data_IF_967579690271
#
_entry.id   IF_967579690271
#
_cell.length_a   1.000
_cell.length_b   1.000
_cell.length_c   1.000
_cell.angle_alpha   90.00
_cell.angle_beta   90.00
_cell.angle_gamma   90.00
#
_symmetry.space_group_name_H-M   'P 1'
#
loop_
_entity.id
_entity.type
_entity.pdbx_description
1 polymer ?
#
# COMPACT_ATOMS: atom_id res chain seq x y z
N UNK A 1 -6.86 19.20 -3.70
CA UNK A 1 -7.49 20.01 -2.69
C UNK A 1 -7.22 19.48 -1.20
N UNK A 2 -7.16 20.11 -0.56
CA UNK A 2 -7.58 19.78 0.72
C UNK A 2 -7.96 20.49 1.63
N UNK A 3 -9.28 20.06 2.61
CA UNK A 3 -10.38 20.47 3.31
C UNK A 3 -10.10 20.11 4.56
N UNK A 4 -9.82 21.28 5.83
CA UNK A 4 -9.52 21.21 7.44
C UNK A 4 -11.22 20.85 7.37
N UNK A 5 -11.59 19.80 7.52
CA UNK A 5 -12.94 19.28 8.22
C UNK A 5 -13.41 20.18 9.83
N UNK A 6 -12.52 21.09 10.61
CA UNK A 6 -12.95 21.35 11.94
C UNK A 6 -13.42 22.98 11.51
N UNK A 7 -12.56 23.51 10.25
CA UNK A 7 -12.59 24.86 9.69
C UNK A 7 -13.63 25.06 8.57
N UNK A 8 -13.88 24.41 7.74
CA UNK A 8 -13.94 24.27 6.60
C UNK A 8 -12.98 24.96 5.32
N UNK A 9 -11.99 25.21 5.80
CA UNK A 9 -10.84 25.78 5.27
C UNK A 9 -10.29 24.63 4.33
N UNK A 10 -10.13 25.36 2.68
CA UNK A 10 -9.70 24.88 1.72
C UNK A 10 -8.36 25.10 1.65
N UNK A 11 -7.67 24.18 1.32
CA UNK A 11 -6.20 24.60 0.43
C UNK A 11 -5.84 23.79 -1.14
N UNK A 12 -5.95 25.14 -1.89
CA UNK A 12 -5.65 24.23 -3.23
C UNK A 12 -3.90 23.90 -3.27
N UNK A 13 -3.47 22.84 -2.97
CA UNK A 13 -2.29 21.96 -3.07
C UNK A 13 -1.44 22.00 -4.43
N UNK A 14 -0.39 22.46 -4.45
CA UNK A 14 0.23 23.27 -5.94
C UNK A 14 0.34 22.25 -7.03
N UNK A 15 -0.24 22.70 -8.51
CA UNK A 15 -0.62 22.12 -9.40
C UNK A 15 0.21 20.43 -9.50
N UNK A 16 -0.62 19.51 -8.93
CA UNK A 16 -0.23 18.31 -9.42
C UNK A 16 -0.32 18.33 -10.86
N UNK A 17 0.68 17.18 -11.58
CA UNK A 17 0.78 17.27 -13.30
C UNK A 17 -0.58 17.00 -13.56
N UNK A 18 -0.72 18.04 -14.47
CA UNK A 18 -2.20 18.70 -14.83
C UNK A 18 -2.48 17.20 -15.89
N UNK A 19 -3.37 16.47 -15.19
CA UNK A 19 -4.42 15.63 -16.07
C UNK A 19 -5.50 16.23 -16.98
N UNK A 20 -5.21 17.18 -17.68
CA UNK A 20 -6.37 17.52 -18.55
C UNK A 20 -7.51 16.34 -18.54
N UNK A 21 -7.20 14.98 -18.65
CA UNK A 21 -8.08 13.81 -18.78
C UNK A 21 -8.26 12.53 -18.08
N UNK A 22 -6.89 12.92 -16.65
CA UNK A 22 -6.72 11.54 -16.50
C UNK A 22 -7.25 11.53 -15.49
N UNK A 23 -7.63 9.92 -14.64
CA UNK A 23 -8.25 10.05 -13.55
C UNK A 23 -7.42 9.63 -12.41
N UNK A 24 -7.24 9.64 -11.41
CA UNK A 24 -6.97 9.75 -10.03
C UNK A 24 -7.11 8.64 -9.86
N UNK A 25 -6.75 7.33 -9.39
CA UNK A 25 -6.20 6.26 -8.73
C UNK A 25 -5.31 5.86 -7.98
N UNK A 26 -5.87 4.88 -6.84
CA UNK A 26 -4.98 4.00 -5.85
C UNK A 26 -4.48 5.58 -5.00
N UNK A 27 -5.36 5.86 -4.35
CA UNK A 27 -4.77 6.78 -3.03
C UNK A 27 -4.75 6.37 -2.13
N UNK A 28 -3.64 6.84 -1.16
CA UNK A 28 -2.88 5.96 -0.16
C UNK A 28 -1.90 7.24 0.90
N UNK A 29 -2.90 7.80 1.97
CA UNK A 29 -2.22 8.40 2.62
C UNK A 29 -1.33 8.09 3.60
N UNK A 30 -0.22 8.25 3.90
CA UNK A 30 0.79 8.24 5.01
C UNK A 30 0.14 8.26 6.25
N UNK A 31 0.23 7.33 7.62
CA UNK A 31 -0.22 7.48 8.91
C UNK A 31 0.10 8.81 9.27
N UNK A 32 0.76 9.41 9.58
CA UNK A 32 1.41 10.74 9.92
C UNK A 32 0.44 12.37 8.78
N UNK A 33 -0.01 11.81 7.47
CA UNK A 33 -0.45 12.57 6.69
C UNK A 33 0.38 13.52 5.69
N UNK A 34 2.20 13.37 5.67
CA UNK A 34 2.95 13.94 6.02
C UNK A 34 2.87 13.40 4.33
N UNK A 35 2.49 12.62 3.43
CA UNK A 35 2.82 12.22 2.06
C UNK A 35 1.49 11.36 1.53
N UNK A 36 1.11 11.31 0.39
CA UNK A 36 0.30 10.63 -0.40
C UNK A 36 1.09 9.81 -1.72
N UNK A 37 0.68 8.35 -1.01
CA UNK A 37 0.39 7.70 -2.63
C UNK A 37 -0.36 7.80 -3.36
N UNK A 38 -0.12 8.35 -4.76
CA UNK A 38 -1.26 8.06 -5.87
C UNK A 38 -0.55 7.61 -7.41
N UNK A 39 -2.04 7.25 -8.10
CA UNK A 39 -1.47 7.31 -9.61
C UNK A 39 -2.64 7.80 -10.31
N UNK A 40 -1.81 8.50 -11.73
CA UNK A 40 -2.95 9.02 -12.57
C UNK A 40 -2.71 8.49 -13.91
N UNK A 41 -3.74 8.60 -14.58
CA UNK A 41 -3.78 7.70 -16.15
C UNK A 41 -4.92 6.78 -15.86
N UNK A 42 -4.58 5.58 -17.36
CA UNK A 42 -4.91 4.31 -17.43
C UNK A 42 -3.96 2.96 -17.57
N UNK A 43 -4.09 2.10 -17.20
CA UNK A 43 -3.03 1.17 -17.33
C UNK A 43 -2.13 1.32 -18.19
N UNK A 44 -0.66 1.16 -18.12
CA UNK A 44 -0.13 1.36 -17.00
C UNK A 44 0.02 2.56 -16.24
N UNK A 45 -0.74 2.68 -14.60
CA UNK A 45 -0.53 3.59 -13.88
C UNK A 45 0.76 4.38 -13.72
N UNK A 46 0.57 5.97 -13.92
CA UNK A 46 1.64 6.80 -13.29
C UNK A 46 2.07 6.61 -11.90
N UNK A 47 2.92 6.04 -11.17
CA UNK A 47 2.56 6.18 -9.79
C UNK A 47 3.17 7.68 -9.56
N UNK A 48 3.05 8.81 -8.21
CA UNK A 48 3.25 9.90 -7.84
C UNK A 48 3.69 9.48 -5.79
N UNK A 49 4.41 10.16 -5.76
CA UNK A 49 4.52 10.66 -4.01
C UNK A 49 4.61 11.77 -3.78
N UNK A 50 3.70 11.91 -3.13
CA UNK A 50 2.97 13.81 -3.12
C UNK A 50 3.69 14.26 -1.38
N UNK A 51 4.14 15.01 -1.35
CA UNK A 51 4.41 15.74 0.01
C UNK A 51 3.38 16.90 0.68
N UNK A 52 2.90 16.79 1.37
CA UNK A 52 1.58 17.42 2.25
C UNK A 52 2.05 18.60 2.43
N UNK A 53 3.51 18.91 3.04
CA UNK A 53 3.93 20.02 3.46
C UNK A 53 4.67 20.85 2.68
N UNK A 54 5.40 20.59 1.38
CA UNK A 54 5.80 21.05 0.39
C UNK A 54 4.94 21.49 -1.10
N UNK A 55 3.61 20.86 -0.84
CA UNK A 55 3.50 20.32 -2.18
C UNK A 55 3.76 19.73 -3.17
N UNK A 56 4.88 19.13 -3.20
CA UNK A 56 6.07 19.20 -4.32
C UNK A 56 5.86 17.50 -4.39
N UNK A 57 4.97 17.26 -5.59
CA UNK A 57 5.03 16.01 -6.59
C UNK A 57 6.69 15.15 -7.69
N UNK A 58 6.52 14.10 -7.24
CA UNK A 58 7.62 13.20 -7.76
C UNK A 58 6.92 11.97 -8.38
N UNK A 59 7.35 11.54 -9.25
CA UNK A 59 7.47 9.84 -9.81
C UNK A 59 7.94 9.18 -9.31
N UNK A 60 7.23 7.75 -9.07
CA UNK A 60 7.54 6.43 -8.16
C UNK A 60 7.02 5.45 -9.21
N UNK A 61 8.12 4.21 -8.92
CA UNK A 61 8.12 3.43 -9.68
C UNK A 61 6.98 2.38 -8.52
N UNK A 62 6.48 2.35 -7.11
CA UNK A 62 5.71 2.21 -6.59
C UNK A 62 4.46 1.74 -7.18
N UNK A 63 3.72 0.79 -7.47
CA UNK A 63 2.60 0.46 -8.02
C UNK A 63 1.44 0.83 -6.73
N UNK A 64 0.56 1.76 -6.51
CA UNK A 64 0.06 1.98 -5.36
C UNK A 64 -1.16 1.10 -4.55
N UNK A 65 -1.66 0.43 -5.64
CA UNK A 65 -3.09 -0.80 -6.00
C UNK A 65 -2.42 -1.93 -4.80
N UNK A 66 -1.08 -1.90 -4.95
CA UNK A 66 -0.33 -3.45 -4.03
C UNK A 66 0.34 -2.42 -2.87
N UNK A 67 0.63 -1.51 -2.87
CA UNK A 67 1.54 -0.80 -1.92
C UNK A 67 0.73 -0.49 -0.58
N UNK A 68 1.11 -0.55 0.41
CA UNK A 68 0.79 -0.15 1.92
C UNK A 68 1.80 0.58 2.64
N UNK A 69 1.42 1.39 3.52
CA UNK A 69 2.15 2.09 4.41
C UNK A 69 2.46 1.62 5.61
N UNK A 70 4.03 1.59 5.96
CA UNK A 70 3.88 1.01 7.07
C UNK A 70 3.69 1.84 8.36
N UNK A 71 3.20 1.50 9.74
CA UNK A 71 2.53 2.30 10.50
C UNK A 71 3.78 3.58 10.84
N UNK A 72 5.14 3.65 10.54
CA UNK A 72 6.03 4.86 11.10
C UNK A 72 5.91 5.46 9.85
N UNK A 73 5.44 5.54 8.86
CA UNK A 73 5.24 6.25 7.99
C UNK A 73 6.38 7.14 6.97
N UNK A 74 7.75 6.06 7.10
CA UNK A 74 8.19 5.99 6.52
C UNK A 74 9.48 4.84 5.60
N UNK A 75 8.06 4.08 5.92
CA UNK A 75 8.11 2.82 4.74
C UNK A 75 7.16 2.63 4.19
N UNK A 76 7.33 2.14 2.51
CA UNK A 76 5.91 1.42 2.47
C UNK A 76 6.20 -0.08 1.55
N UNK A 77 4.93 -0.59 1.86
CA UNK A 77 5.56 -2.45 1.78
C UNK A 77 4.52 -2.49 0.33
N UNK A 78 5.23 -3.12 -0.70
CA UNK A 78 4.66 -3.03 -1.98
C UNK A 78 4.97 -4.19 -2.62
N UNK A 79 3.63 -5.35 -3.10
CA UNK A 79 4.17 -6.36 -3.84
C UNK A 79 4.93 -6.31 -4.58
N UNK A 80 6.22 -7.34 -5.09
CA UNK A 80 6.88 -6.89 -6.10
C UNK A 80 6.55 -7.91 -7.26
N UNK A 81 6.19 -7.27 -8.23
CA UNK A 81 5.98 -7.73 -9.93
C UNK A 81 6.67 -8.22 -10.53
N UNK A 82 8.01 -8.11 -10.34
CA UNK A 82 9.69 -8.94 -10.47
C UNK A 82 9.15 -10.11 -10.18
N UNK A 83 8.96 -10.67 -9.00
CA UNK A 83 8.91 -11.41 -7.95
C UNK A 83 8.06 -12.36 -7.44
N UNK A 84 6.89 -13.50 -8.31
CA UNK A 84 5.69 -13.47 -7.63
C UNK A 84 5.65 -13.75 -6.40
N UNK A 85 4.72 -12.90 -5.23
CA UNK A 85 4.56 -13.47 -3.85
C UNK A 85 5.93 -13.27 -3.08
N UNK A 86 6.50 -12.06 -3.71
CA UNK A 86 7.68 -11.25 -2.59
C UNK A 86 6.85 -10.23 -2.31
N UNK A 87 7.58 -9.53 -1.46
CA UNK A 87 7.11 -7.93 -1.15
C UNK A 87 8.31 -7.43 -0.90
N UNK A 88 8.18 -6.36 -1.48
CA UNK A 88 9.48 -5.25 -1.56
C UNK A 88 8.80 -4.16 -0.64
N UNK A 89 10.04 -3.67 0.03
CA UNK A 89 9.83 -2.45 1.33
C UNK A 89 10.97 -1.50 0.87
N UNK A 90 10.02 -0.48 0.37
CA UNK A 90 10.21 0.84 0.31
C UNK A 90 10.94 1.89 1.76
N UNK A 91 11.99 1.79 1.38
CA UNK A 91 12.20 3.36 2.42
C UNK A 91 12.05 4.74 1.64
N UNK A 92 11.45 5.85 2.79
CA UNK A 92 11.65 6.84 2.30
C UNK A 92 11.51 8.12 2.75
N UNK A 93 13.03 8.32 3.16
CA UNK A 93 13.84 9.41 3.39
C UNK A 93 13.74 10.34 3.04
N UNK A 94 13.06 11.49 3.30
CA UNK A 94 12.52 12.76 2.92
C UNK A 94 12.39 12.44 1.20
N UNK A 95 11.38 12.36 0.83
CA UNK A 95 10.70 11.75 -0.23
C UNK A 95 11.66 10.75 -1.40
N UNK A 96 12.72 10.17 -0.88
CA UNK A 96 13.29 9.48 -1.86
C UNK A 96 13.38 7.87 -1.75
N UNK A 97 12.31 7.49 -2.59
CA UNK A 97 12.13 5.98 -2.58
C UNK A 97 13.75 5.32 -2.52
N UNK A 98 13.43 4.56 -1.72
CA UNK A 98 14.93 3.48 -1.75
C UNK A 98 14.44 2.24 -1.70
N UNK A 99 14.89 1.28 -2.49
CA UNK A 99 13.90 -0.38 -2.13
C UNK A 99 15.19 -0.66 -1.58
N UNK A 100 15.32 -1.21 0.04
CA UNK A 100 15.84 -1.61 1.24
C UNK A 100 15.51 -2.94 1.11
N UNK A 101 14.69 -3.81 1.08
CA UNK A 101 14.48 -5.36 1.29
C UNK A 101 13.32 -5.36 -0.04
N UNK A 102 14.29 -7.30 -0.13
CA UNK A 102 12.75 -8.13 -0.57
C UNK A 102 12.36 -9.15 0.41
N UNK A 103 11.53 -9.49 0.56
CA UNK A 103 11.03 -10.64 1.60
C UNK A 103 10.18 -11.01 1.06
N UNK A 104 10.35 -12.55 0.59
CA UNK A 104 9.97 -14.00 0.13
C UNK A 104 8.39 -13.57 1.26
N UNK A 105 7.34 -13.39 0.55
CA UNK A 105 6.25 -13.47 0.90
C UNK A 105 5.28 -14.99 0.59
N UNK A 106 6.34 -15.73 0.06
CA UNK A 106 5.63 -17.00 -0.50
C UNK A 106 5.06 -18.23 0.72
N UNK A 107 4.09 -17.82 1.13
CA UNK A 107 3.76 -19.85 2.06
C UNK A 107 3.75 -20.31 0.66
N UNK A 108 4.37 -21.76 1.24
CA UNK A 108 4.10 -22.92 -0.06
C UNK A 108 3.11 -22.37 -0.40
N UNK A 109 2.99 -22.79 -2.06
CA UNK A 109 2.08 -23.21 -3.03
C UNK A 109 1.11 -21.76 -3.04
N UNK A 110 1.07 -20.43 -3.15
CA UNK A 110 0.77 -19.15 -3.21
C UNK A 110 1.33 -18.49 -4.85
N UNK A 111 0.89 -18.42 -5.75
CA UNK A 111 1.31 -17.72 -6.66
C UNK A 111 1.33 -15.94 -7.08
N UNK A 112 0.17 -16.11 -6.60
CA UNK A 112 -0.35 -14.39 -6.96
C UNK A 112 -1.22 -14.37 -5.53
N UNK A 113 -0.24 -13.08 -5.52
CA UNK A 113 -0.84 -12.63 -3.41
C UNK A 113 -1.62 -11.32 -3.75
N UNK A 114 -2.69 -10.64 -3.02
CA UNK A 114 -3.01 -9.56 -3.00
C UNK A 114 -3.05 -8.96 -1.63
N UNK A 115 -2.30 -7.57 -0.97
CA UNK A 115 -2.49 -7.36 0.34
C UNK A 115 -3.80 -6.59 -0.11
N UNK A 116 -4.23 -7.12 1.49
CA UNK A 116 -6.03 -6.21 1.66
C UNK A 116 -5.37 -5.66 2.74
N UNK A 117 -4.64 -5.82 3.40
CA UNK A 117 -4.71 -4.93 5.01
C UNK A 117 -3.64 -4.78 5.74
N UNK A 118 -3.08 -3.88 6.81
CA UNK A 118 -2.26 -3.94 7.72
C UNK A 118 -2.62 -3.31 8.76
N UNK A 119 -1.94 -4.49 9.93
CA UNK A 119 -2.45 -4.25 11.21
C UNK A 119 -2.12 -2.51 12.18
N UNK A 120 -2.59 -1.81 11.98
CA UNK A 120 -2.27 -0.62 13.03
C UNK A 120 -0.86 -0.75 13.58
N UNK A 121 -0.42 -1.48 14.29
CA UNK A 121 0.90 -1.86 15.11
C UNK A 121 2.16 -1.98 13.91
N UNK A 122 1.30 -2.36 12.84
CA UNK A 122 2.46 -2.36 11.58
C UNK A 122 2.92 -4.19 11.81
N UNK A 123 2.80 -4.79 12.80
CA UNK A 123 3.21 -6.26 12.92
C UNK A 123 2.40 -7.00 11.55
N UNK A 124 1.12 -7.26 11.47
CA UNK A 124 0.92 -7.80 10.56
C UNK A 124 0.36 -7.52 8.84
N UNK A 125 0.33 -8.51 8.30
CA UNK A 125 -0.04 -7.79 7.00
C UNK A 125 -1.26 -9.21 6.90
N UNK A 126 -1.92 -8.97 6.20
CA UNK A 126 -3.21 -10.02 5.28
C UNK A 126 -3.16 -9.80 4.41
N UNK A 127 -2.62 -11.05 3.66
CA UNK A 127 -2.88 -11.50 2.30
C UNK A 127 -3.78 -12.17 1.92
N UNK A 128 -4.09 -12.17 0.52
CA UNK A 128 -4.92 -12.94 0.23
C UNK A 128 -4.73 -13.94 -1.42
N UNK A 129 -4.92 -14.97 -1.63
CA UNK A 129 -4.17 -15.47 -3.02
C UNK A 129 -5.65 -14.99 -3.84
N UNK A 130 -5.05 -14.71 -5.09
CA UNK A 130 -6.43 -13.89 -6.04
C UNK A 130 -6.66 -15.33 -7.09
N UNK A 131 -5.41 -16.12 -7.46
CA UNK A 131 -5.96 -17.52 -8.48
C UNK A 131 -5.71 -18.77 -8.00
N UNK A 132 -5.83 -18.85 -6.87
CA UNK A 132 -6.07 -20.06 -6.00
C UNK A 132 -7.56 -20.47 -6.29
N UNK A 133 -8.00 -21.47 -6.26
CA UNK A 133 -9.60 -22.31 -6.57
C UNK A 133 -9.98 -22.19 -5.42
N UNK A 134 -8.87 -22.14 -3.87
CA UNK A 134 -9.83 -22.16 -2.79
C UNK A 134 -8.85 -20.74 -2.30
N UNK A 135 -9.77 -19.39 -2.38
CA UNK A 135 -8.75 -18.24 -2.15
C UNK A 135 -8.80 -18.24 -0.62
N UNK A 136 -7.90 -18.36 -0.29
CA UNK A 136 -6.95 -18.60 1.10
C UNK A 136 -6.62 -17.17 1.55
N UNK A 137 -7.33 -16.67 2.78
CA UNK A 137 -6.50 -15.44 2.98
C UNK A 137 -5.65 -16.21 4.60
N UNK A 138 -4.42 -15.25 4.47
CA UNK A 138 -3.29 -15.10 5.50
C UNK A 138 -2.69 -14.13 6.13
N UNK A 139 -2.31 -14.33 7.08
CA UNK A 139 -1.36 -13.61 7.95
C UNK A 139 -0.30 -14.00 7.85
N UNK A 140 0.61 -12.68 7.41
CA UNK A 140 1.83 -12.19 7.65
C UNK A 140 2.52 -11.91 8.77
N UNK A 141 3.23 -12.25 9.89
CA UNK A 141 3.93 -11.66 10.76
C UNK A 141 5.33 -10.72 10.32
N UNK A 142 5.03 -9.83 10.38
CA UNK A 142 6.40 -8.78 9.65
C UNK A 142 7.68 -9.13 10.37
N UNK A 143 7.38 -9.05 12.05
CA UNK A 143 8.73 -9.16 12.20
C UNK A 143 9.48 -10.26 12.08
N UNK A 144 8.61 -11.30 12.73
CA UNK A 144 9.20 -13.12 12.21
C UNK A 144 9.14 -13.31 10.99
N UNK A 145 8.74 -12.91 10.00
CA UNK A 145 8.57 -13.03 8.79
C UNK A 145 7.71 -14.66 8.56
N UNK A 146 6.66 -15.29 9.36
CA UNK A 146 5.79 -16.28 9.58
C UNK A 146 4.64 -16.44 8.75
N UNK A 147 4.19 -16.97 8.51
CA UNK A 147 2.64 -16.96 7.47
C UNK A 147 1.73 -18.00 8.54
N UNK A 148 0.96 -17.48 8.84
CA UNK A 148 -0.54 -18.52 9.34
C UNK A 148 -1.91 -17.92 8.82
N UNK A 149 -2.16 -19.01 8.12
CA UNK A 149 -3.54 -19.36 7.71
C UNK A 149 -4.81 -19.07 8.16
N UNK A 150 -5.60 -18.29 7.84
CA UNK A 150 -6.68 -17.90 8.83
C UNK A 150 -7.24 -19.07 8.42
N UNK A 151 -8.31 -19.29 9.60
CA UNK A 151 -9.17 -20.64 9.59
C UNK A 151 -9.90 -20.38 8.42
N UNK A 152 -10.25 -21.32 7.32
CA UNK A 152 -11.34 -22.07 6.66
C UNK A 152 -12.74 -21.32 7.15
N UNK A 153 -13.23 -20.64 6.18
CA UNK A 153 -14.44 -20.41 6.61
C UNK A 153 -14.99 -19.34 5.68
N UNK A 154 -14.23 -19.02 4.72
CA UNK A 154 -14.52 -18.10 3.60
C UNK A 154 -13.78 -18.21 2.75
N UNK A 155 -14.61 -18.81 1.51
CA UNK A 155 -14.00 -19.40 0.05
C UNK A 155 -13.37 -18.32 -1.00
N UNK A 156 -13.14 -17.14 -0.30
CA UNK A 156 -12.90 -15.77 -0.80
C UNK A 156 -12.43 -14.82 0.09
N UNK A 157 -11.00 -13.62 -0.84
CA UNK A 157 -10.54 -13.07 -0.74
C UNK A 157 -10.99 -11.83 0.85
N UNK A 158 -10.77 -12.14 1.84
CA UNK A 158 -10.92 -10.93 3.36
C UNK A 158 -10.66 -9.43 2.39
N UNK A 159 -12.15 -8.62 2.07
CA UNK A 159 -11.82 -7.27 1.59
C UNK A 159 -11.40 -6.81 2.76
N UNK A 160 -12.05 -7.36 3.94
CA UNK A 160 -12.38 -6.07 5.18
C UNK A 160 -11.78 -6.91 6.31
N UNK A 161 -10.72 -6.38 7.16
CA UNK A 161 -10.21 -6.90 8.48
C UNK A 161 -10.29 -5.78 9.30
N UNK A 162 -10.83 -5.83 10.16
CA UNK A 162 -11.19 -5.33 11.78
C UNK A 162 -10.30 -5.18 12.64
N UNK A 163 -9.19 -4.90 12.46
CA UNK A 163 -8.01 -5.23 14.31
C UNK A 163 -8.49 -4.41 15.33
N UNK A 164 -9.07 -5.40 16.24
CA UNK A 164 -9.38 -5.01 17.67
C UNK A 164 -8.54 -3.90 17.92
N UNK A 165 -9.04 -2.69 18.42
CA UNK A 165 -8.52 -1.77 18.80
C UNK A 165 -8.46 -1.97 20.34
N UNK A 166 -7.11 -2.06 21.07
CA UNK A 166 -7.11 -2.35 22.77
C UNK A 166 -7.52 -0.87 23.33
#
# INVERSE_FOLDING_TARGET
MSVDLATGAQTILAPMPQPERERLFCRKLSPDGSQLLFAIGESPYQPYLFDSLTGQSRETDIVPNQAFWGSDSQHILALDDTLPGSLSVHALPAMTVVSTAVLPLLAPGLENLSIVSTSPDGQWLVACSIDATDQQSWLYHMPTQTWQQLPAGRSDCVNVVGWPTR
#
